data_IF_272247665271
#
_entry.id   IF_272247665271
#
_cell.length_a   1.000
_cell.length_b   1.000
_cell.length_c   1.000
_cell.angle_alpha   90.00
_cell.angle_beta   90.00
_cell.angle_gamma   90.00
#
_symmetry.space_group_name_H-M   'P 1'
#
loop_
_entity.id
_entity.type
_entity.pdbx_description
1 polymer ?
#
# COMPACT_ATOMS: atom_id res chain seq x y z
N UNK A 1 3.15 -23.22 13.99
CA UNK A 1 3.94 -22.41 15.43
C UNK A 1 5.54 -21.45 14.81
N UNK A 2 6.53 -22.42 14.52
CA UNK A 2 8.01 -21.83 13.89
C UNK A 2 7.88 -20.19 12.69
N UNK A 3 6.70 -20.56 11.78
CA UNK A 3 6.59 -19.95 10.81
C UNK A 3 6.16 -18.79 11.59
N UNK A 4 4.41 -18.81 12.17
CA UNK A 4 3.86 -17.99 12.73
C UNK A 4 5.22 -16.80 13.38
N UNK A 5 5.82 -17.37 14.49
CA UNK A 5 6.35 -16.39 15.02
C UNK A 5 7.86 -15.95 14.23
N UNK A 6 8.05 -16.71 13.23
CA UNK A 6 8.69 -15.79 12.07
C UNK A 6 8.39 -14.50 11.53
N UNK A 7 7.26 -14.34 10.99
CA UNK A 7 6.32 -13.36 10.72
C UNK A 7 6.05 -12.27 11.75
N UNK A 8 5.51 -12.75 13.18
CA UNK A 8 5.61 -11.93 14.03
C UNK A 8 6.90 -10.95 14.74
N UNK A 9 8.30 -12.07 14.44
CA UNK A 9 9.58 -11.41 14.27
C UNK A 9 9.69 -9.98 13.30
N UNK A 10 9.54 -11.00 12.06
CA UNK A 10 9.18 -9.72 10.96
C UNK A 10 8.51 -8.33 10.80
N UNK A 11 7.19 -8.02 11.67
CA UNK A 11 6.67 -7.07 12.06
C UNK A 11 6.96 -6.73 13.12
N UNK A 12 7.95 -6.94 14.21
CA UNK A 12 8.19 -6.50 15.29
C UNK A 12 9.48 -5.73 14.73
N UNK A 13 10.62 -6.68 13.58
CA UNK A 13 11.40 -6.02 13.28
C UNK A 13 11.29 -4.25 12.24
N UNK A 14 10.48 -4.54 11.60
CA UNK A 14 9.62 -2.89 11.06
C UNK A 14 9.54 -2.09 11.53
N UNK A 15 8.36 -2.72 13.17
CA UNK A 15 8.31 -1.49 14.04
C UNK A 15 9.50 -0.98 14.88
N UNK A 16 10.53 -2.11 15.11
CA UNK A 16 11.65 -2.07 15.88
C UNK A 16 12.71 -0.63 14.86
N UNK A 17 13.02 -1.21 13.27
CA UNK A 17 13.82 -0.42 13.17
C UNK A 17 13.40 0.83 12.47
N UNK A 18 12.27 0.90 12.72
CA UNK A 18 11.94 2.91 12.13
C UNK A 18 12.28 3.12 13.55
N UNK A 19 11.88 2.78 14.77
CA UNK A 19 12.27 3.67 16.19
C UNK A 19 13.89 3.70 16.11
N UNK A 20 14.75 2.67 15.64
CA UNK A 20 16.19 2.75 15.80
C UNK A 20 16.52 3.42 15.00
N UNK A 21 16.32 3.67 13.68
CA UNK A 21 16.82 4.73 12.47
C UNK A 21 16.68 5.84 12.88
N UNK A 22 15.54 6.63 13.53
CA UNK A 22 15.49 7.96 13.89
C UNK A 22 16.27 8.59 15.08
N UNK A 23 16.00 7.14 15.76
CA UNK A 23 17.24 7.59 17.15
C UNK A 23 18.64 7.62 16.54
N UNK A 24 19.18 7.16 15.75
CA UNK A 24 20.35 7.16 15.32
C UNK A 24 20.76 8.37 14.23
N UNK A 25 19.74 8.91 13.36
CA UNK A 25 19.96 10.06 12.95
C UNK A 25 19.88 11.35 14.05
N UNK A 26 18.75 11.11 15.15
CA UNK A 26 18.68 12.29 15.86
C UNK A 26 20.33 12.60 16.54
N UNK A 27 20.98 11.92 16.76
CA UNK A 27 22.31 11.90 17.37
C UNK A 27 23.41 11.91 16.67
N UNK A 28 23.62 11.66 15.01
CA UNK A 28 24.41 12.35 14.06
C UNK A 28 24.20 13.60 14.06
N UNK A 29 22.96 14.17 13.98
CA UNK A 29 22.68 15.46 14.34
C UNK A 29 23.27 16.59 15.32
N UNK A 30 23.32 15.82 16.42
CA UNK A 30 24.19 16.78 17.22
C UNK A 30 25.89 16.89 17.33
N UNK A 31 26.63 16.38 16.38
CA UNK A 31 27.45 15.84 16.57
C UNK A 31 28.76 16.98 15.59
N UNK A 32 28.29 17.86 14.76
CA UNK A 32 28.63 18.81 13.63
C UNK A 32 27.35 20.57 13.73
N UNK A 33 27.97 21.13 14.59
CA UNK A 33 28.06 22.55 15.02
C UNK A 33 28.89 23.46 14.15
N UNK A 34 28.82 23.82 12.87
CA UNK A 34 29.93 25.35 12.47
C UNK A 34 29.04 26.15 11.87
N UNK A 35 29.20 27.22 11.96
CA UNK A 35 28.12 28.72 11.46
C UNK A 35 29.03 29.33 10.59
N UNK A 36 27.98 29.74 9.76
CA UNK A 36 28.17 29.92 8.88
C UNK A 36 27.14 29.51 6.91
N UNK A 37 26.12 31.03 6.88
CA UNK A 37 25.44 31.04 5.74
C UNK A 37 24.19 29.81 5.15
N UNK A 38 23.12 31.41 5.18
CA UNK A 38 22.28 31.00 4.90
C UNK A 38 22.03 30.39 3.57
N UNK A 39 20.94 29.65 3.32
CA UNK A 39 20.60 29.38 1.77
C UNK A 39 19.60 28.48 2.03
N UNK A 40 18.15 28.70 1.81
CA UNK A 40 17.08 28.08 1.36
C UNK A 40 17.12 26.47 1.57
N UNK A 41 16.20 26.32 2.41
CA UNK A 41 15.66 25.11 2.47
C UNK A 41 14.58 24.58 1.32
N UNK A 42 15.61 23.78 0.45
CA UNK A 42 14.22 23.36 -1.08
C UNK A 42 12.52 23.14 -0.43
N UNK A 43 11.77 23.68 -0.56
CA UNK A 43 10.40 23.45 -0.61
C UNK A 43 10.22 22.49 -1.97
N UNK A 44 9.51 21.63 -1.20
CA UNK A 44 9.59 20.49 -2.30
C UNK A 44 8.31 20.74 -3.23
N UNK A 45 9.09 21.19 -4.80
CA UNK A 45 8.11 21.77 -5.84
C UNK A 45 7.69 20.62 -5.97
N UNK A 46 6.44 19.91 -6.18
CA UNK A 46 5.66 18.98 -6.84
C UNK A 46 5.73 19.84 -8.17
N UNK A 47 5.80 18.92 -8.88
CA UNK A 47 6.03 18.84 -10.43
C UNK A 47 5.08 19.77 -10.85
N UNK A 48 5.32 20.71 -11.73
CA UNK A 48 4.23 21.54 -12.41
C UNK A 48 4.89 21.42 -14.17
N UNK A 49 4.35 19.95 -14.60
CA UNK A 49 4.60 19.71 -15.97
C UNK A 49 3.47 18.55 -16.65
N UNK A 50 2.37 19.11 -15.84
CA UNK A 50 1.40 17.86 -16.16
C UNK A 50 0.69 18.72 -16.89
N UNK A 51 0.50 18.34 -18.10
CA UNK A 51 -0.50 19.00 -19.10
C UNK A 51 -1.63 19.54 -18.71
N UNK A 52 -2.04 20.46 -18.85
CA UNK A 52 -3.31 21.05 -18.32
C UNK A 52 -4.80 20.36 -18.52
N UNK A 53 -5.19 19.14 -17.98
CA UNK A 53 -6.09 18.67 -17.80
C UNK A 53 -7.15 19.99 -16.92
N UNK A 54 -7.91 20.58 -17.36
CA UNK A 54 -8.61 21.34 -17.04
C UNK A 54 -9.65 20.53 -16.04
N UNK A 55 -9.50 20.65 -15.00
CA UNK A 55 -10.27 20.36 -13.35
C UNK A 55 -11.75 20.76 -13.57
N UNK A 56 -12.67 20.11 -14.10
CA UNK A 56 -13.97 20.07 -14.29
C UNK A 56 -14.15 20.26 -13.01
N UNK A 57 -15.18 21.63 -12.39
CA UNK A 57 -16.08 21.71 -11.71
C UNK A 57 -16.67 20.49 -11.07
N UNK A 58 -16.33 19.47 -10.47
CA UNK A 58 -17.12 18.10 -9.84
C UNK A 58 -18.16 18.90 -9.00
N UNK A 59 -19.14 18.92 -9.44
CA UNK A 59 -20.38 18.84 -8.85
C UNK A 59 -20.48 17.66 -8.67
N UNK A 60 -20.77 17.20 -7.19
CA UNK A 60 -21.16 15.85 -6.77
C UNK A 60 -21.89 14.80 -7.42
N UNK A 61 -21.62 14.01 -8.91
CA UNK A 61 -22.20 13.37 -9.58
C UNK A 61 -23.26 12.50 -8.36
N UNK A 62 -24.53 12.69 -8.67
CA UNK A 62 -25.57 11.65 -7.74
C UNK A 62 -25.09 10.73 -7.80
N UNK A 63 -24.87 9.82 -6.87
CA UNK A 63 -23.99 8.41 -7.13
C UNK A 63 -25.56 7.26 -7.91
N UNK A 64 -24.96 6.64 -8.86
CA UNK A 64 -26.39 5.69 -9.63
C UNK A 64 -26.57 5.13 -8.50
N UNK A 65 -28.09 4.97 -8.04
CA UNK A 65 -28.24 4.56 -6.50
C UNK A 65 -28.56 2.50 -6.70
N UNK A 66 -28.55 2.16 -8.45
CA UNK A 66 -28.62 0.81 -8.68
C UNK A 66 -27.47 -0.22 -8.55
N UNK A 67 -26.66 0.40 -8.06
CA UNK A 67 -25.10 -0.45 -7.93
C UNK A 67 -24.32 -0.17 -6.53
N UNK A 68 -24.58 -1.83 -5.79
CA UNK A 68 -24.08 -2.05 -4.74
C UNK A 68 -24.60 -1.33 -3.35
N UNK A 69 -24.84 -1.81 -2.49
CA UNK A 69 -25.32 -1.81 -1.60
C UNK A 69 -24.32 -1.40 -0.69
N UNK A 70 -23.43 -0.06 -0.27
CA UNK A 70 -22.31 0.29 0.48
C UNK A 70 -22.97 -0.16 1.61
N UNK A 71 -22.03 -0.48 2.69
CA UNK A 71 -22.16 -0.81 4.00
C UNK A 71 -22.55 0.63 4.73
N UNK A 72 -23.26 0.62 5.79
CA UNK A 72 -23.89 1.40 6.71
C UNK A 72 -22.82 1.64 7.87
N UNK A 73 -21.97 2.73 7.15
CA UNK A 73 -20.61 2.91 8.32
C UNK A 73 -20.84 3.50 9.60
N UNK A 74 -22.10 4.34 9.22
CA UNK A 74 -23.00 4.85 10.53
C UNK A 74 -22.89 4.12 11.59
N UNK A 75 -23.48 2.60 11.12
CA UNK A 75 -23.67 1.81 12.27
C UNK A 75 -22.11 1.43 13.16
N UNK A 76 -21.37 1.49 11.96
CA UNK A 76 -19.74 1.16 12.65
C UNK A 76 -19.23 2.31 13.35
N UNK A 77 -19.59 3.48 12.72
CA UNK A 77 -18.65 4.44 13.38
C UNK A 77 -19.65 5.80 13.78
N UNK A 78 -19.64 6.58 14.78
CA UNK A 78 -20.14 7.87 14.94
C UNK A 78 -19.39 8.79 13.89
N UNK A 79 -20.18 9.39 13.15
CA UNK A 79 -19.49 10.27 11.81
C UNK A 79 -19.04 11.55 12.52
N UNK A 80 -17.78 12.40 12.69
CA UNK A 80 -17.42 13.31 12.83
C UNK A 80 -18.00 14.44 13.04
N UNK A 81 -18.59 15.72 13.28
CA UNK A 81 -18.60 16.71 12.94
C UNK A 81 -18.11 17.52 12.28
N UNK A 82 -18.31 18.54 11.30
CA UNK A 82 -17.44 19.46 10.78
C UNK A 82 -16.62 20.02 11.71
N UNK A 83 -17.19 20.83 13.05
CA UNK A 83 -16.24 21.15 14.16
C UNK A 83 -14.99 20.14 14.48
N UNK A 84 -15.66 18.81 14.70
CA UNK A 84 -14.72 18.15 15.28
C UNK A 84 -13.49 18.07 14.05
N UNK A 85 -13.78 17.57 12.71
CA UNK A 85 -13.14 17.56 11.93
C UNK A 85 -12.31 19.01 11.48
N UNK A 86 -12.74 20.26 11.72
CA UNK A 86 -12.01 21.62 11.87
C UNK A 86 -10.89 21.44 12.74
N UNK A 87 -11.08 20.93 14.10
CA UNK A 87 -10.50 21.12 15.33
C UNK A 87 -9.54 20.13 15.52
N UNK A 88 -9.41 18.81 14.42
CA UNK A 88 -7.88 18.25 14.29
C UNK A 88 -7.14 18.48 12.78
N UNK A 89 -7.71 19.46 11.96
CA UNK A 89 -6.93 19.69 10.72
C UNK A 89 -5.86 20.20 11.42
N UNK A 90 -4.68 19.80 10.26
CA UNK A 90 -3.17 19.76 10.66
C UNK A 90 -2.89 19.60 11.64
N UNK A 91 -3.07 18.75 12.92
CA UNK A 91 -2.64 18.44 13.93
C UNK A 91 -1.24 17.02 14.02
N UNK A 92 -1.97 16.00 12.78
CA UNK A 92 -1.35 15.15 12.14
C UNK A 92 -1.97 14.14 11.50
N UNK A 93 -1.90 12.75 11.79
CA UNK A 93 -2.95 11.91 10.62
C UNK A 93 -3.67 11.01 10.65
N UNK A 94 -4.26 10.79 10.54
CA UNK A 94 -5.23 9.66 11.08
C UNK A 94 -4.75 8.54 11.13
N UNK A 95 -4.54 7.07 12.14
CA UNK A 95 -4.73 5.92 12.40
C UNK A 95 -4.27 5.52 10.68
N UNK A 96 -3.37 4.72 10.66
CA UNK A 96 -2.61 4.00 9.34
C UNK A 96 -3.25 2.42 10.20
N UNK A 97 -4.12 2.11 9.07
CA UNK A 97 -4.45 0.74 9.24
C UNK A 97 -3.59 -0.41 8.32
N UNK A 98 -3.04 -1.35 8.65
CA UNK A 98 -2.20 -2.35 7.56
C UNK A 98 -3.45 -3.30 7.74
N UNK A 99 -3.36 -4.39 6.78
CA UNK A 99 -3.81 -6.05 7.03
C UNK A 99 -2.45 -6.75 6.53
N UNK A 100 -2.54 -8.11 7.02
CA UNK A 100 -2.01 -9.12 6.12
C UNK A 100 -2.47 -10.27 5.55
N UNK A 101 -2.98 -10.78 4.70
CA UNK A 101 -3.64 -11.59 4.05
C UNK A 101 -2.67 -13.28 4.14
N UNK A 102 -3.59 -14.25 4.64
CA UNK A 102 -3.02 -15.28 4.50
C UNK A 102 -3.83 -16.06 3.57
N UNK A 103 -2.76 -16.90 2.64
CA UNK A 103 -3.32 -17.99 1.75
C UNK A 103 -3.02 -19.29 1.91
N UNK A 104 -3.55 -20.21 2.54
CA UNK A 104 -3.18 -21.14 2.88
C UNK A 104 -2.70 -22.37 1.86
N UNK A 105 -1.50 -22.83 2.06
CA UNK A 105 -0.72 -23.83 1.20
C UNK A 105 0.19 -23.08 0.08
N UNK A 106 0.02 -21.21 0.12
CA UNK A 106 0.61 -20.60 -0.96
C UNK A 106 2.10 -20.70 -0.45
N UNK A 107 3.28 -20.76 -1.26
CA UNK A 107 4.60 -20.12 -0.51
C UNK A 107 5.26 -19.03 -1.25
N UNK A 108 4.65 -19.51 -2.51
CA UNK A 108 5.26 -18.76 -4.00
C UNK A 108 3.80 -18.53 -4.63
N UNK A 109 3.59 -16.70 -5.00
CA UNK A 109 2.85 -16.59 -5.67
C UNK A 109 2.96 -15.62 -7.25
N UNK A 110 2.46 -15.77 -7.84
CA UNK A 110 2.39 -14.83 -9.61
C UNK A 110 1.30 -14.15 -9.23
N UNK A 111 0.61 -14.34 -8.86
CA UNK A 111 -0.63 -13.38 -8.78
C UNK A 111 -1.43 -13.36 -7.47
N UNK A 112 -1.71 -11.53 -7.04
CA UNK A 112 -2.89 -11.70 -6.13
C UNK A 112 -4.29 -10.74 -6.69
N UNK A 113 -5.16 -11.34 -6.23
CA UNK A 113 -6.43 -10.59 -7.28
C UNK A 113 -7.24 -10.48 -5.74
N UNK A 114 -8.45 -9.56 -5.97
CA UNK A 114 -9.20 -8.97 -4.32
C UNK A 114 -9.78 -7.81 -5.65
N UNK A 115 -11.52 -8.14 -5.11
CA UNK A 115 -11.90 -7.09 -5.41
C UNK A 115 -12.25 -5.56 -4.41
N UNK A 116 -12.55 -4.76 -4.54
CA UNK A 116 -11.95 -3.26 -4.00
C UNK A 116 -13.14 -2.10 -3.81
N UNK A 117 -13.71 -1.79 -2.77
CA UNK A 117 -14.52 -0.68 -3.10
C UNK A 117 -14.01 0.27 -2.04
N UNK A 118 -14.85 1.44 -2.58
CA UNK A 118 -14.58 2.49 -1.41
C UNK A 118 -15.56 3.82 -1.93
N UNK A 119 -16.46 3.67 -0.35
CA UNK A 119 -17.34 5.01 -0.33
C UNK A 119 -16.94 6.42 0.25
N UNK A 120 -16.15 6.25 1.20
CA UNK A 120 -15.10 7.82 1.72
C UNK A 120 -13.72 7.38 0.97
N UNK A 121 -13.56 8.68 0.62
CA UNK A 121 -12.13 8.90 0.35
C UNK A 121 -11.65 10.39 -0.03
N UNK A 122 -11.45 11.15 1.09
CA UNK A 122 -11.49 12.76 0.92
C UNK A 122 -10.00 12.78 0.38
N UNK A 123 -9.42 14.41 0.35
CA UNK A 123 -8.20 14.15 0.16
C UNK A 123 -7.29 13.48 0.66
N UNK A 124 -6.21 13.24 0.09
CA UNK A 124 -5.11 12.32 0.94
C UNK A 124 -5.47 11.57 1.69
N UNK A 125 -6.19 10.59 0.74
CA UNK A 125 -6.38 9.01 1.05
C UNK A 125 -5.19 8.55 0.09
N UNK A 126 -4.63 7.51 0.71
CA UNK A 126 -4.31 6.33 -0.21
C UNK A 126 -5.06 5.25 0.32
N UNK A 127 -5.34 4.23 -0.62
CA UNK A 127 -6.04 3.00 -0.70
C UNK A 127 -5.18 2.00 -1.51
N UNK A 128 -4.51 1.41 -0.39
CA UNK A 128 -3.82 0.07 -1.20
C UNK A 128 -3.77 -1.34 -0.73
N UNK A 129 -4.76 -1.90 -1.89
CA UNK A 129 -4.88 -3.23 -1.49
C UNK A 129 -4.32 -4.27 -1.98
N UNK A 130 -2.79 -4.21 -2.65
CA UNK A 130 -1.76 -5.15 -2.75
C UNK A 130 -0.40 -4.16 -1.98
N UNK A 131 0.01 -4.53 -0.62
CA UNK A 131 1.64 -4.55 -0.83
C UNK A 131 2.08 -5.98 -0.84
N UNK A 132 3.06 -6.43 -1.41
CA UNK A 132 4.08 -7.51 -0.93
C UNK A 132 5.13 -7.55 -0.94
N UNK A 133 5.78 -8.78 -0.55
CA UNK A 133 7.06 -8.87 -0.22
C UNK A 133 7.42 -9.85 -1.78
N UNK A 134 8.72 -10.02 -1.64
CA UNK A 134 9.44 -11.07 -2.64
C UNK A 134 9.99 -11.92 -1.90
N UNK A 135 10.30 -13.61 -2.41
CA UNK A 135 11.27 -14.41 -1.66
C UNK A 135 12.19 -14.24 -2.95
N UNK A 136 13.06 -13.80 -2.60
CA UNK A 136 14.67 -13.64 -2.65
C UNK A 136 15.58 -14.81 -1.98
N UNK A 137 15.09 -16.43 -2.33
CA UNK A 137 15.72 -17.27 -1.48
C UNK A 137 16.67 -17.97 -2.35
N UNK A 138 16.31 -17.74 -3.90
CA UNK A 138 17.22 -17.87 -5.00
C UNK A 138 19.10 -16.97 -5.23
N UNK A 139 18.21 -15.74 -4.55
CA UNK A 139 19.72 -15.07 -4.62
C UNK A 139 20.38 -15.09 -3.48
N UNK A 140 20.05 -15.96 -2.63
CA UNK A 140 21.32 -15.91 -1.49
C UNK A 140 22.29 -17.14 -1.49
N UNK A 141 22.50 -17.74 -2.31
CA UNK A 141 23.14 -18.52 -2.89
C UNK A 141 24.82 -17.81 -3.21
N UNK A 142 23.95 -16.56 -4.11
CA UNK A 142 25.13 -16.24 -4.59
C UNK A 142 25.38 -14.74 -3.72
N UNK A 143 24.45 -14.28 -2.81
CA UNK A 143 24.88 -13.29 -1.96
C UNK A 143 24.52 -13.62 -0.66
N UNK A 144 25.24 -12.57 0.17
CA UNK A 144 25.02 -12.73 1.81
C UNK A 144 23.77 -12.45 2.21
N UNK A 145 23.29 -10.65 1.44
CA UNK A 145 22.56 -10.13 2.22
C UNK A 145 21.75 -9.81 1.14
N UNK A 146 20.47 -10.24 0.99
CA UNK A 146 19.36 -9.32 -0.14
C UNK A 146 18.02 -8.82 0.88
N UNK A 147 18.28 -7.20 0.56
CA UNK A 147 17.26 -6.30 1.33
C UNK A 147 16.36 -5.37 0.28
N UNK A 148 15.92 -4.42 0.90
CA UNK A 148 15.79 -3.39 0.75
C UNK A 148 16.31 -2.19 1.92
N UNK A 149 16.51 -0.80 1.04
CA UNK A 149 16.98 -0.29 2.58
C UNK A 149 15.87 0.62 3.56
N UNK A 150 14.39 0.12 3.45
CA UNK A 150 13.38 0.75 4.29
C UNK A 150 12.45 -1.01 4.89
N UNK A 151 12.23 -1.71 4.62
CA UNK A 151 11.58 -2.52 4.82
C UNK A 151 12.57 -4.01 5.64
N UNK A 152 13.59 -3.94 4.90
CA UNK A 152 14.75 -4.82 4.26
C UNK A 152 14.50 -5.88 3.91
N UNK A 153 13.33 -6.31 3.68
CA UNK A 153 12.72 -6.88 2.49
C UNK A 153 12.35 -6.67 0.87
N UNK A 154 12.96 -6.96 -0.35
CA UNK A 154 12.28 -6.60 -1.10
C UNK A 154 10.94 -6.80 -1.97
N UNK A 155 10.14 -5.82 -2.18
CA UNK A 155 8.38 -5.76 -2.82
C UNK A 155 8.19 -4.45 -3.08
N UNK A 156 7.04 -3.89 -3.04
CA UNK A 156 6.15 -3.16 -3.39
C UNK A 156 4.91 -2.75 -3.17
N UNK A 157 4.30 -1.55 -3.73
CA UNK A 157 2.75 -1.45 -3.25
C UNK A 157 2.07 -1.43 -4.43
N UNK A 158 0.99 -1.13 -4.35
CA UNK A 158 -0.05 -0.47 -5.45
C UNK A 158 -1.56 -0.19 -4.89
N UNK A 159 -1.99 0.67 -5.65
CA UNK A 159 -3.25 1.22 -5.26
C UNK A 159 -3.82 2.44 -5.71
N UNK A 160 -4.83 2.91 -5.06
CA UNK A 160 -5.80 4.49 -5.69
C UNK A 160 -5.20 5.43 -4.50
N UNK A 161 -5.23 6.67 -5.41
CA UNK A 161 -5.22 7.77 -4.34
C UNK A 161 -6.26 8.78 -5.02
N UNK A 162 -6.40 9.46 -3.85
CA UNK A 162 -6.99 10.88 -3.87
C UNK A 162 -5.79 12.08 -3.66
N UNK A 163 -5.65 12.91 -4.16
CA UNK A 163 -4.60 13.44 -4.27
C UNK A 163 -5.15 15.19 -3.15
N UNK A 164 -4.12 16.21 -2.80
CA UNK A 164 -4.50 17.04 -2.17
C UNK A 164 -5.45 18.15 -3.14
N UNK A 165 -5.10 18.01 -4.34
CA UNK A 165 -5.70 19.16 -5.54
C UNK A 165 -6.98 18.17 -5.86
N UNK A 166 -7.55 17.14 -5.41
CA UNK A 166 -8.57 16.64 -5.56
C UNK A 166 -8.69 15.16 -6.87
N UNK A 167 -7.31 15.08 -7.91
CA UNK A 167 -7.17 14.54 -8.76
C UNK A 167 -6.73 12.95 -8.27
N UNK A 168 -7.47 12.00 -9.14
CA UNK A 168 -7.28 10.43 -8.53
C UNK A 168 -6.28 9.95 -9.45
N UNK A 169 -5.47 9.05 -8.98
CA UNK A 169 -4.26 8.00 -9.48
C UNK A 169 -4.31 6.88 -9.25
N UNK A 170 -3.88 6.01 -10.12
CA UNK A 170 -3.27 4.79 -9.83
C UNK A 170 -1.79 4.97 -9.65
N UNK A 171 -1.00 4.29 -8.30
CA UNK A 171 0.22 4.42 -8.04
C UNK A 171 0.98 2.86 -7.65
N UNK A 172 1.74 2.75 -8.40
CA UNK A 172 2.97 1.51 -8.12
C UNK A 172 4.17 1.86 -7.54
N UNK A 173 4.40 1.35 -6.83
CA UNK A 173 5.99 1.22 -6.18
C UNK A 173 6.76 -0.05 -6.13
N UNK A 174 7.88 -0.02 -6.85
CA UNK A 174 8.61 -1.14 -6.56
C UNK A 174 9.90 -0.55 -5.86
N UNK A 175 10.59 -1.21 -4.56
CA UNK A 175 11.91 -1.15 -3.92
C UNK A 175 13.30 -1.44 -4.96
N UNK A 176 14.01 -0.65 -4.53
CA UNK A 176 15.23 -0.94 -4.95
C UNK A 176 15.73 -2.24 -4.06
N UNK A 177 16.45 -3.43 -4.74
CA UNK A 177 16.92 -4.77 -3.95
C UNK A 177 18.67 -4.08 -3.71
N UNK A 178 19.15 -4.15 -2.63
CA UNK A 178 20.43 -4.35 -2.43
C UNK A 178 20.75 -5.64 -2.27
N UNK A 179 22.00 -6.65 -3.15
CA UNK A 179 22.69 -7.85 -2.68
C UNK A 179 23.98 -7.58 -2.42
N UNK A 180 24.31 -8.00 -1.33
CA UNK A 180 25.76 -7.93 -0.68
C UNK A 180 26.60 -9.32 -1.38
N UNK A 181 27.67 -9.34 -1.66
CA UNK A 181 28.28 -10.81 -1.17
C UNK A 181 29.25 -10.45 -0.16
N UNK A 182 29.97 -12.37 -0.66
CA UNK A 182 31.05 -12.53 0.67
C UNK A 182 31.83 -11.43 1.23
N UNK A 183 32.24 -10.89 -0.33
CA UNK A 183 33.57 -9.94 0.14
C UNK A 183 33.37 -8.20 0.40
N UNK A 184 31.45 -8.07 0.13
CA UNK A 184 31.25 -6.82 0.92
C UNK A 184 30.74 -5.79 -0.50
N UNK A 185 30.65 -6.10 -1.56
CA UNK A 185 30.64 -5.25 -2.57
C UNK A 185 28.70 -5.74 -2.94
N UNK A 186 28.26 -4.80 -2.91
CA UNK A 186 26.49 -4.23 -3.31
C UNK A 186 27.08 -4.13 -4.59
N UNK A 187 25.54 -5.27 -5.24
CA UNK A 187 25.03 -4.73 -6.44
C UNK A 187 23.79 -4.61 -6.37
N UNK A 188 23.25 -3.66 -7.13
CA UNK A 188 21.99 -2.65 -6.94
C UNK A 188 21.08 -2.78 -8.16
N UNK A 189 19.80 -3.67 -7.66
CA UNK A 189 18.84 -3.99 -8.87
C UNK A 189 17.66 -2.63 -8.36
N UNK A 190 17.54 -1.64 -9.78
CA UNK A 190 17.33 -0.55 -9.57
C UNK A 190 15.83 -1.32 -10.56
N UNK A 191 14.12 -1.14 -9.93
CA UNK A 191 13.22 -1.75 -11.34
C UNK A 191 12.95 -0.68 -12.14
N UNK A 192 12.68 -0.94 -13.15
CA UNK A 192 12.21 -0.46 -14.24
C UNK A 192 11.13 0.06 -14.52
N UNK A 193 10.62 1.22 -14.74
CA UNK A 193 8.59 1.06 -15.51
C UNK A 193 9.30 0.45 -17.07
N UNK A 194 8.73 -0.65 -17.54
CA UNK A 194 8.40 -0.64 -18.61
C UNK A 194 6.56 -0.36 -19.84
N UNK A 195 5.96 -0.70 -18.53
CA UNK A 195 4.83 -0.05 -19.29
C UNK A 195 4.04 1.25 -18.11
N UNK A 196 3.25 1.92 -18.38
CA UNK A 196 3.33 2.59 -20.05
C UNK A 196 4.31 3.52 -20.33
N UNK A 197 5.10 3.18 -21.53
CA UNK A 197 6.75 3.45 -22.04
C UNK A 197 6.72 5.17 -21.37
N UNK A 198 7.99 5.23 -21.13
CA UNK A 198 8.31 6.67 -20.65
C UNK A 198 7.48 7.60 -19.93
N UNK A 199 6.64 6.47 -18.90
CA UNK A 199 5.79 7.60 -17.53
C UNK A 199 6.18 6.64 -16.23
N UNK A 200 7.50 6.84 -15.98
CA UNK A 200 7.98 6.78 -14.86
C UNK A 200 8.91 7.44 -14.23
N UNK A 201 8.87 8.15 -13.13
CA UNK A 201 9.66 8.97 -12.21
C UNK A 201 10.68 8.03 -11.45
N UNK A 202 11.98 8.53 -12.43
CA UNK A 202 13.28 8.20 -11.91
C UNK A 202 13.25 7.68 -10.14
N UNK A 203 13.92 6.89 -9.87
CA UNK A 203 14.97 6.27 -8.36
C UNK A 203 14.76 7.61 -7.09
N UNK A 204 13.78 7.66 -6.83
CA UNK A 204 13.77 8.52 -5.73
C UNK A 204 14.01 7.73 -4.44
N UNK A 205 14.38 8.69 -3.76
CA UNK A 205 15.26 8.44 -2.03
C UNK A 205 14.21 9.22 -1.13
N UNK A 206 13.16 8.64 -0.31
CA UNK A 206 12.74 9.43 0.77
C UNK A 206 12.77 8.68 1.96
N UNK A 207 12.21 9.30 3.10
CA UNK A 207 11.77 7.73 3.95
C UNK A 207 11.32 6.55 4.08
N UNK A 208 10.85 6.68 3.13
CA UNK A 208 10.57 5.31 2.63
C UNK A 208 11.93 4.37 1.65
N UNK A 209 13.10 4.60 1.99
CA UNK A 209 14.20 4.55 1.27
C UNK A 209 14.40 4.55 -0.39
N UNK A 210 14.72 3.64 -1.25
CA UNK A 210 14.91 3.72 -2.79
C UNK A 210 14.14 2.88 -3.07
N UNK A 211 13.73 3.39 -3.73
CA UNK A 211 12.74 3.12 -4.70
C UNK A 211 12.33 3.53 -6.20
N UNK A 212 11.66 2.83 -7.61
CA UNK A 212 10.78 3.35 -8.71
C UNK A 212 9.32 3.42 -8.91
N UNK A 213 8.82 4.59 -8.24
CA UNK A 213 7.28 4.58 -8.14
C UNK A 213 6.76 5.20 -10.01
N UNK A 214 5.62 5.26 -10.35
CA UNK A 214 4.87 5.25 -11.44
C UNK A 214 3.54 5.61 -11.26
N UNK A 215 3.10 6.72 -11.22
CA UNK A 215 1.71 7.61 -10.77
C UNK A 215 1.12 7.68 -11.98
N UNK A 216 0.06 6.94 -12.12
CA UNK A 216 -1.01 7.11 -13.70
C UNK A 216 -2.38 7.87 -13.23
N UNK A 217 -2.60 9.42 -14.11
CA UNK A 217 -4.11 9.80 -13.91
C UNK A 217 -5.16 8.08 -13.89
N UNK A 218 -5.53 7.97 -13.47
CA UNK A 218 -6.88 7.13 -13.51
C UNK A 218 -7.97 7.35 -12.26
N UNK A 219 -9.23 7.62 -12.93
CA UNK A 219 -10.51 8.33 -13.02
C UNK A 219 -11.35 6.76 -12.32
N UNK A 220 -10.97 6.70 -11.32
CA UNK A 220 -11.76 5.54 -9.79
C UNK A 220 -12.55 6.45 -9.31
N UNK A 221 -13.37 5.86 -9.28
CA UNK A 221 -14.38 6.78 -8.09
C UNK A 221 -15.00 6.06 -7.10
N UNK A 222 -15.21 6.97 -5.90
CA UNK A 222 -15.87 6.07 -4.38
C UNK A 222 -17.54 5.85 -4.93
N UNK A 223 -18.20 4.28 -4.35
CA UNK A 223 -19.24 3.80 -4.71
C UNK A 223 -19.32 2.92 -5.45
N UNK A 224 -17.90 2.73 -6.18
CA UNK A 224 -18.05 1.97 -7.64
C UNK A 224 -16.73 0.46 -7.27
N UNK A 225 -17.33 -0.73 -7.91
CA UNK A 225 -16.50 -1.67 -7.41
C UNK A 225 -15.15 -1.73 -8.36
N UNK A 226 -13.82 -2.24 -8.05
CA UNK A 226 -13.07 -2.55 -8.81
C UNK A 226 -12.34 -3.71 -8.70
N UNK A 227 -11.88 -5.24 -9.54
CA UNK A 227 -11.05 -5.75 -9.11
C UNK A 227 -9.69 -5.32 -9.71
N UNK A 228 -8.47 -5.75 -8.51
CA UNK A 228 -7.39 -5.29 -8.32
C UNK A 228 -6.12 -6.64 -8.42
N UNK A 229 -5.19 -6.39 -9.75
CA UNK A 229 -4.60 -7.73 -10.23
C UNK A 229 -3.26 -7.22 -10.34
N UNK A 230 -2.33 -7.97 -9.00
CA UNK A 230 -0.95 -7.96 -9.14
C UNK A 230 -0.11 -9.49 -9.89
N UNK A 231 0.02 -9.15 -11.09
CA UNK A 231 0.46 -10.10 -11.94
C UNK A 231 2.21 -10.44 -11.89
N UNK A 232 2.79 -11.39 -12.26
CA UNK A 232 4.17 -11.82 -12.28
C UNK A 232 4.03 -12.32 -13.09
N UNK A 233 5.41 -11.95 -14.29
CA UNK A 233 5.83 -12.62 -15.70
C UNK A 233 6.79 -12.51 -15.55
N UNK A 234 7.38 -13.25 -16.64
CA UNK A 234 9.06 -13.26 -17.08
C UNK A 234 9.10 -12.63 -18.12
N UNK A 235 10.18 -11.67 -18.58
CA UNK A 235 10.45 -10.94 -19.68
C UNK A 235 11.19 -11.82 -20.68
N UNK A 236 10.50 -12.09 -22.03
CA UNK A 236 11.12 -12.46 -22.66
C UNK A 236 12.19 -12.62 -23.32
N UNK A 237 13.50 -12.04 -23.47
CA UNK A 237 14.57 -11.13 -23.70
C UNK A 237 15.50 -11.66 -22.15
N UNK A 238 15.06 -11.15 -21.21
CA UNK A 238 16.03 -11.00 -19.88
C UNK A 238 15.90 -12.06 -19.35
N UNK A 239 14.39 -12.62 -19.06
CA UNK A 239 14.05 -13.76 -18.06
C UNK A 239 13.88 -13.09 -16.64
N UNK A 240 13.99 -11.84 -16.84
CA UNK A 240 13.50 -10.57 -15.42
C UNK A 240 12.29 -11.00 -15.00
N UNK A 241 12.34 -10.94 -13.72
CA UNK A 241 10.71 -10.88 -12.99
C UNK A 241 10.02 -9.40 -13.20
N UNK A 242 8.84 -9.44 -13.85
CA UNK A 242 7.54 -8.37 -14.85
C UNK A 242 6.76 -8.45 -13.79
N UNK A 243 6.45 -7.29 -13.15
CA UNK A 243 5.44 -7.05 -12.12
C UNK A 243 4.31 -6.39 -13.27
N UNK A 244 3.27 -6.72 -13.06
CA UNK A 244 2.17 -5.87 -13.50
C UNK A 244 1.23 -5.33 -12.69
N UNK A 245 0.05 -3.89 -12.92
CA UNK A 245 -1.08 -3.85 -12.39
C UNK A 245 -1.92 -3.62 -13.04
N UNK A 246 -3.17 -4.42 -12.88
CA UNK A 246 -3.98 -4.39 -13.59
C UNK A 246 -5.63 -3.70 -12.91
N UNK A 247 -6.54 -3.45 -13.06
CA UNK A 247 -7.68 -2.98 -12.70
C UNK A 247 -8.94 -3.63 -13.78
N UNK A 248 -9.79 -3.88 -13.20
CA UNK A 248 -11.15 -4.46 -14.02
C UNK A 248 -11.86 -3.55 -13.10
N UNK A 249 -12.72 -2.55 -13.97
CA UNK A 249 -14.09 -1.55 -13.98
C UNK A 249 -15.10 -2.55 -14.11
N UNK A 250 -15.60 -2.87 -12.95
CA UNK A 250 -16.51 -3.58 -13.11
C UNK A 250 -18.11 -3.27 -13.67
N UNK A 251 -18.07 -1.12 -13.29
CA UNK A 251 -19.12 -0.39 -13.97
C UNK A 251 -19.13 -0.88 -15.50
N UNK A 252 -17.45 -1.03 -16.36
CA UNK A 252 -17.44 -0.65 -17.46
C UNK A 252 -17.14 -1.97 -18.27
N UNK A 253 -16.78 -2.69 -17.40
CA UNK A 253 -16.69 -4.14 -17.42
C UNK A 253 -15.57 -4.05 -19.04
N UNK A 254 -14.27 -3.30 -18.04
CA UNK A 254 -13.19 -3.48 -18.73
C UNK A 254 -11.68 -3.70 -17.75
N UNK A 255 -10.82 -4.83 -18.62
CA UNK A 255 -9.64 -4.59 -18.11
C UNK A 255 -8.68 -3.38 -18.51
N UNK A 256 -8.12 -2.78 -17.43
CA UNK A 256 -6.96 -2.05 -18.20
C UNK A 256 -5.71 -2.08 -17.11
N UNK A 257 -4.59 -1.95 -18.24
CA UNK A 257 -3.35 -2.81 -18.09
C UNK A 257 -2.65 -1.16 -17.40
N UNK A 258 -2.40 -1.14 -15.92
CA UNK A 258 -1.84 0.53 -15.48
C UNK A 258 -0.30 0.59 -15.87
N UNK A 259 0.20 -0.47 -14.88
CA UNK A 259 2.01 -0.10 -14.95
C UNK A 259 2.43 -1.70 -14.68
N UNK A 260 3.96 -2.02 -15.76
CA UNK A 260 4.45 -2.78 -15.70
C UNK A 260 5.91 -2.45 -15.06
N UNK A 261 6.83 -2.82 -14.24
CA UNK A 261 8.06 -3.03 -13.99
C UNK A 261 8.71 -4.14 -14.20
N UNK A 262 9.92 -3.56 -14.44
CA UNK A 262 10.67 -5.22 -15.01
C UNK A 262 11.77 -5.02 -13.47
N UNK A 263 12.09 -5.83 -12.73
CA UNK A 263 12.76 -5.84 -11.34
C UNK A 263 14.59 -6.01 -11.73
N UNK A 264 14.66 -6.07 -12.56
CA UNK A 264 15.97 -6.97 -12.82
C UNK A 264 16.48 -7.96 -12.33
N UNK A 265 15.92 -8.71 -11.74
CA UNK A 265 15.70 -9.89 -11.22
C UNK A 265 15.45 -11.15 -11.70
N UNK A 266 16.13 -12.24 -11.46
CA UNK A 266 15.56 -13.38 -11.76
C UNK A 266 15.03 -14.47 -10.87
N UNK A 267 14.12 -15.09 -11.01
CA UNK A 267 13.91 -16.45 -10.26
C UNK A 267 13.39 -15.84 -8.96
N UNK A 268 12.60 -14.86 -8.79
CA UNK A 268 12.15 -14.17 -7.27
C UNK A 268 10.49 -14.16 -7.27
N UNK A 269 9.92 -14.21 -6.47
CA UNK A 269 8.30 -14.72 -6.77
C UNK A 269 7.71 -13.64 -5.14
N UNK A 270 6.40 -13.20 -5.42
CA UNK A 270 6.01 -12.64 -4.12
C UNK A 270 5.83 -13.79 -3.31
N UNK A 271 5.62 -14.02 -1.83
CA UNK A 271 5.03 -14.93 -1.14
C UNK A 271 4.40 -14.46 0.33
N UNK A 272 4.31 -12.91 0.45
CA UNK A 272 3.31 -12.39 0.92
C UNK A 272 2.79 -11.17 0.92
N UNK A 273 1.61 -11.03 1.09
CA UNK A 273 0.59 -9.95 0.58
C UNK A 273 -0.17 -9.33 1.74
N UNK A 274 -0.71 -8.09 1.84
CA UNK A 274 -1.51 -7.34 2.81
C UNK A 274 -1.53 -5.69 1.59
N UNK A 275 -1.99 -4.93 2.42
CA UNK A 275 -2.67 -3.85 2.03
C UNK A 275 -2.57 -2.77 3.28
N UNK A 276 -3.11 -1.34 2.87
CA UNK A 276 -3.26 -1.01 3.68
C UNK A 276 -4.73 0.24 3.57
N UNK A 277 -5.03 1.36 4.56
CA UNK A 277 -5.76 2.22 4.32
C UNK A 277 -5.00 3.17 5.32
N UNK A 278 -4.55 4.79 4.70
CA UNK A 278 -3.80 5.88 4.86
C UNK A 278 -4.28 7.30 4.51
N UNK A 279 -4.39 7.97 5.64
CA UNK A 279 -3.87 9.51 5.21
C UNK A 279 -2.48 9.91 5.22
N UNK A 280 -2.29 10.53 3.71
CA UNK A 280 -0.56 11.43 4.05
C UNK A 280 -0.75 12.70 3.91
N UNK A 281 -1.77 13.18 4.55
CA UNK A 281 -2.01 14.76 4.35
C UNK A 281 -2.48 15.12 5.42
N UNK A 282 -2.30 15.90 6.60
CA UNK A 282 -2.19 16.29 7.45
C UNK A 282 -4.05 17.18 7.52
N UNK A 283 -3.65 18.16 6.34
CA UNK A 283 -4.98 19.34 6.08
C UNK A 283 -6.36 18.75 6.20
N UNK A 284 -6.09 16.78 5.66
CA UNK A 284 -7.53 16.44 5.98
C UNK A 284 -8.14 15.19 7.16
N UNK A 285 -6.53 15.17 7.89
CA UNK A 285 -6.97 15.24 9.34
C UNK A 285 -8.44 15.41 10.02
N UNK A 286 -9.20 14.06 10.43
CA UNK A 286 -10.46 14.39 11.03
C UNK A 286 -11.27 13.75 9.65
N UNK A 287 -11.36 13.83 8.74
CA UNK A 287 -12.11 13.13 7.60
C UNK A 287 -12.00 11.89 7.62
N UNK A 288 -13.54 10.96 7.41
CA UNK A 288 -13.54 9.93 7.28
C UNK A 288 -12.88 9.39 6.09
N UNK A 289 -12.98 7.54 6.37
CA UNK A 289 -11.80 7.03 4.70
C UNK A 289 -12.46 5.52 5.12
N UNK A 290 -12.66 4.73 4.18
CA UNK A 290 -13.20 3.47 4.03
C UNK A 290 -12.61 2.99 2.93
N UNK A 291 -12.20 1.61 3.58
CA UNK A 291 -11.80 0.62 2.09
C UNK A 291 -12.74 -0.90 2.77
N UNK A 292 -13.19 -1.15 1.49
CA UNK A 292 -13.29 -2.49 1.70
C UNK A 292 -12.58 -3.78 0.73
N UNK A 293 -12.47 -5.10 1.08
CA UNK A 293 -11.89 -6.05 -0.12
C UNK A 293 -12.64 -7.43 0.15
N UNK A 294 -12.41 -7.79 -0.98
CA UNK A 294 -13.32 -9.19 -1.08
C UNK A 294 -12.75 -9.61 -2.23
N UNK A 295 -12.90 -11.01 -2.00
CA UNK A 295 -12.50 -12.33 -2.92
C UNK A 295 -11.00 -12.35 -3.51
N UNK A 296 -10.51 -12.41 -2.21
CA UNK A 296 -8.76 -12.18 -2.07
C UNK A 296 -8.15 -13.74 -2.65
N UNK A 297 -8.10 -13.40 -3.61
CA UNK A 297 -6.94 -14.60 -3.59
C UNK A 297 -5.77 -14.77 -4.05
N UNK A 298 -4.60 -15.56 -4.02
CA UNK A 298 -3.63 -15.82 -4.69
C UNK A 298 -3.27 -16.77 -5.56
N UNK A 299 -2.64 -16.47 -6.55
CA UNK A 299 -2.44 -17.85 -7.98
C UNK A 299 -1.22 -18.29 -7.58
N UNK A 300 -0.90 -19.34 -6.77
CA UNK A 300 0.20 -20.95 -6.64
C UNK A 300 1.63 -20.62 -7.76
N UNK A 301 2.74 -20.46 -7.56
CA UNK A 301 3.15 -20.53 -8.61
C UNK A 301 3.73 -22.06 -8.72
N UNK A 302 3.61 -23.33 -7.53
CA UNK A 302 3.72 -24.26 -7.22
C UNK A 302 2.73 -25.04 -7.97
N UNK A 303 1.78 -24.65 -8.50
CA UNK A 303 0.09 -25.69 -8.44
C UNK A 303 -0.19 -24.66 -9.51
N UNK A 304 -0.24 -23.42 -10.26
CA UNK A 304 -0.77 -22.74 -10.49
C UNK A 304 -2.21 -22.95 -10.30
N UNK A 305 -2.99 -22.95 -8.92
CA UNK A 305 -3.94 -23.24 -8.47
C UNK A 305 -4.58 -21.80 -7.76
N UNK A 306 -5.59 -20.84 -8.21
CA UNK A 306 -6.28 -20.52 -7.29
C UNK A 306 -6.55 -20.53 -6.07
N UNK A 307 -6.02 -19.83 -4.73
CA UNK A 307 -6.04 -19.87 -3.34
C UNK A 307 -7.14 -18.74 -2.57
N UNK A 308 -8.25 -19.05 -2.25
CA UNK A 308 -8.85 -17.80 -1.49
C UNK A 308 -8.17 -17.63 0.29
N UNK A 309 -7.51 -16.05 -0.02
CA UNK A 309 -7.63 -16.10 1.46
C UNK A 309 -8.39 -16.92 2.81
N UNK A 310 -7.35 -17.04 4.02
CA UNK A 310 -8.93 -18.23 5.33
C UNK A 310 -8.43 -17.16 6.31
N UNK A 311 -7.81 -16.61 6.41
CA UNK A 311 -7.83 -15.25 7.18
C UNK A 311 -6.81 -13.92 7.47
N UNK A 312 -7.36 -13.03 7.73
CA UNK A 312 -6.74 -11.56 7.89
C UNK A 312 -6.30 -11.17 9.31
N UNK A 313 -5.04 -10.21 9.16
CA UNK A 313 -4.53 -10.22 10.29
C UNK A 313 -4.53 -8.32 10.30
N UNK A 314 -5.20 -7.72 10.86
CA UNK A 314 -5.20 -5.99 10.72
C UNK A 314 -3.61 -6.25 11.98
N UNK A 315 -3.20 -4.71 11.38
CA UNK A 315 -2.31 -3.99 12.29
C UNK A 315 -2.74 -2.01 12.59
N UNK A 316 -2.67 -1.72 13.39
CA UNK A 316 -2.75 -0.30 13.53
C UNK A 316 -1.56 0.38 13.82
N UNK A 317 -1.17 1.32 13.50
CA UNK A 317 0.60 1.77 13.97
C UNK A 317 0.10 2.63 15.12
N UNK A 318 0.34 2.32 15.82
CA UNK A 318 0.05 2.47 17.51
C UNK A 318 1.44 3.34 17.54
N UNK A 319 2.52 3.56 17.07
CA UNK A 319 3.58 4.03 17.30
C UNK A 319 2.81 6.02 16.60
N UNK A 320 1.96 5.96 16.16
CA UNK A 320 1.41 7.60 15.45
C UNK A 320 0.73 7.85 16.37
N UNK A 321 0.61 7.60 17.03
CA UNK A 321 -0.84 7.55 18.53
C UNK A 321 0.74 8.14 19.58
N UNK A 322 1.57 7.64 19.60
CA UNK A 322 2.84 7.86 20.71
C UNK A 322 3.58 9.12 20.43
N UNK A 323 3.56 9.73 18.54
CA UNK A 323 3.89 10.36 18.33
C UNK A 323 2.87 12.14 18.16
N UNK A 324 1.60 11.84 18.84
CA UNK A 324 0.79 12.87 19.03
C UNK A 324 -0.29 12.72 17.44
N UNK A 325 -0.04 11.71 16.94
CA UNK A 325 -1.34 11.55 16.06
C UNK A 325 -2.61 11.33 16.74
N UNK A 326 -3.76 11.88 16.30
CA UNK A 326 -5.54 11.38 16.77
C UNK A 326 -6.07 10.59 16.00
N UNK A 327 -6.71 9.87 16.35
CA UNK A 327 -7.72 9.39 15.35
C UNK A 327 -8.35 8.41 15.86
N UNK A 328 -9.17 8.08 15.32
CA UNK A 328 -10.09 6.84 15.41
C UNK A 328 -10.03 5.63 14.58
N UNK A 329 -10.01 3.96 14.67
CA UNK A 329 -9.89 3.36 13.41
C UNK A 329 -11.18 2.38 14.24
N UNK A 330 -11.94 1.08 13.23
CA UNK A 330 -12.23 0.15 13.13
C UNK A 330 -12.11 -0.71 12.00
N UNK A 331 -11.89 -1.95 11.99
CA UNK A 331 -11.95 -2.90 11.17
C UNK A 331 -12.51 -4.19 11.69
N UNK A 332 -13.07 -5.02 10.41
CA UNK A 332 -13.66 -6.56 10.81
C UNK A 332 -13.53 -6.88 9.53
N UNK A 333 -13.91 -8.10 9.43
CA UNK A 333 -14.56 -9.14 8.49
C UNK A 333 -16.05 -9.25 8.43
N UNK A 334 -16.80 -9.66 7.17
CA UNK A 334 -18.27 -10.16 6.94
C UNK A 334 -17.78 -11.39 5.84
N UNK A 335 -18.50 -12.14 6.20
CA UNK A 335 -18.45 -13.56 5.29
C UNK A 335 -16.80 -13.67 4.53
N UNK A 336 -16.65 -13.61 3.06
CA UNK A 336 -15.13 -13.34 2.73
C UNK A 336 -14.79 -12.07 2.81
N UNK A 337 -15.41 -11.13 3.06
CA UNK A 337 -15.03 -9.39 3.08
C UNK A 337 -14.63 -9.04 4.02
N UNK A 338 -13.38 -8.20 3.72
CA UNK A 338 -12.83 -7.47 5.25
C UNK A 338 -13.06 -6.06 5.37
N UNK A 339 -13.22 -5.27 5.81
CA UNK A 339 -13.51 -3.94 5.65
C UNK A 339 -12.74 -2.94 6.60
N UNK A 340 -12.31 -1.35 6.22
CA UNK A 340 -11.64 -1.12 7.42
C UNK A 340 -12.21 0.89 7.33
N UNK A 341 -12.30 1.09 8.64
CA UNK A 341 -12.97 2.59 9.01
C UNK A 341 -11.73 3.66 9.37
N UNK A 342 -11.49 4.90 9.44
CA UNK A 342 -10.62 5.41 10.10
C UNK A 342 -10.70 7.24 10.21
N UNK A 343 -10.48 7.88 11.00
CA UNK A 343 -10.63 9.27 10.76
C UNK A 343 -9.74 9.68 11.61
N UNK A 344 -9.11 10.89 11.51
CA UNK A 344 -8.53 11.38 12.45
C UNK A 344 -8.93 12.27 13.80
N UNK A 345 -10.10 11.87 14.35
CA UNK A 345 -11.19 12.28 15.42
C UNK A 345 -11.31 11.00 16.83
N UNK A 346 -10.31 11.71 17.79
CA UNK A 346 -10.74 10.53 18.63
C UNK A 346 -11.85 10.15 19.04
N UNK A 347 -12.43 8.79 19.61
CA UNK A 347 -13.31 8.46 20.24
C UNK A 347 -14.16 8.10 19.51
N UNK A 348 -14.66 8.37 18.28
CA UNK A 348 -15.55 7.69 16.95
C UNK A 348 -16.16 6.43 17.26
N UNK A 349 -15.24 5.60 17.02
CA UNK A 349 -15.15 3.88 17.35
C UNK A 349 -14.39 3.34 18.32
N UNK A 350 -13.97 2.55 18.81
CA UNK A 350 -13.07 1.59 19.88
C UNK A 350 -12.36 0.95 18.47
N UNK A 351 -10.84 1.39 18.87
CA UNK A 351 -9.79 0.52 17.87
C UNK A 351 -10.05 -0.70 18.56
N UNK A 352 -9.97 -1.77 17.36
CA UNK A 352 -9.59 -3.62 18.06
C UNK A 352 -8.57 -3.72 18.47
N UNK A 353 -8.30 -4.45 19.31
CA UNK A 353 -6.86 -5.40 19.22
C UNK A 353 -6.37 -5.79 18.11
N UNK A 354 -5.20 -5.72 17.67
CA UNK A 354 -4.74 -6.24 16.46
C UNK A 354 -3.79 -7.36 16.60
N UNK A 355 -3.95 -8.74 17.82
CA UNK A 355 -3.18 -9.30 18.38
C UNK A 355 -3.95 -10.60 17.44
N UNK A 356 -5.19 -10.74 17.39
CA UNK A 356 -6.21 -11.81 17.04
C UNK A 356 -6.11 -11.86 15.28
N UNK A 357 -6.22 -13.19 14.80
CA UNK A 357 -6.38 -13.15 13.17
C UNK A 357 -7.50 -13.30 13.12
N UNK A 358 -8.68 -12.58 12.35
CA UNK A 358 -9.90 -12.49 11.37
C UNK A 358 -9.92 -13.79 10.72
N UNK A 359 -10.63 -14.66 11.02
CA UNK A 359 -10.90 -15.76 9.87
C UNK A 359 -12.41 -15.74 9.09
N UNK A 360 -12.13 -15.61 8.17
CA UNK A 360 -13.10 -15.12 6.80
C UNK A 360 -13.72 -16.97 6.24
N UNK A 361 -15.14 -16.43 5.53
CA UNK A 361 -15.93 -17.76 5.26
C UNK A 361 -14.87 -17.91 4.28
N UNK A 362 -15.03 -19.23 3.31
CA UNK A 362 -14.53 -19.43 2.22
C UNK A 362 -15.00 -18.90 1.39
N UNK A 363 -13.75 -18.20 0.56
CA UNK A 363 -14.13 -17.62 0.01
C UNK A 363 -14.19 -17.93 -1.75
N UNK A 364 -14.88 -17.80 -2.63
CA UNK A 364 -15.11 -18.20 -4.20
C UNK A 364 -12.96 -18.11 -5.00
N UNK A 365 -13.08 -19.52 -4.85
CA UNK A 365 -11.78 -19.83 -5.97
C UNK A 365 -11.88 -20.14 -6.98
N UNK A 366 -11.08 -19.45 -7.95
CA UNK A 366 -11.48 -19.66 -9.14
C UNK A 366 -10.56 -18.32 -10.38
N UNK A 367 -10.75 -18.90 -11.55
CA UNK A 367 -10.27 -17.43 -12.37
C UNK A 367 -11.05 -16.31 -12.22
N UNK A 368 -10.26 -15.38 -12.09
CA UNK A 368 -10.63 -14.23 -11.27
C UNK A 368 -10.85 -13.33 -13.42
N UNK A 369 -10.22 -13.65 -14.50
CA UNK A 369 -10.17 -12.95 -15.63
C UNK A 369 -11.76 -13.45 -16.61
#
# INVERSE_FOLDING_TARGET
MKYLLRNIIIILIVVAGVNIFTEKMSEKKKGEANPGTSEDAPTSSFITDATSFEAADEEDEELDADAYSSRDWTSLMAMPTDEQIYSVKGLGRSPYIALYMHFPGVRRAMEYCADFHADHQPKGTYLCPFNWWMDVSSLKEQYTSVYNDYTGTPGGYCGFQRLGDGSRVFIMTVWTTFCEDSDGNVTVFTPKVVYPENKGEANRTNAEGSFVQCILPYDWRAGRDYRVLIQQTNAADTGNVVLTSWVYDMTNHRWDELVSFDTGIRDIYMYSCGGFLENFLTEYTGEVRTMELSNMQARSADTGEWVAADYIQFTVNGSLTKLGYIGSCNFDTDGASLWAITSGVSGLCETPSDEEPYYLEEGVTGDPY
#
